data_IF_458671930570
#
_entry.id   IF_458671930570
#
_cell.length_a   1.000
_cell.length_b   1.000
_cell.length_c   1.000
_cell.angle_alpha   90.00
_cell.angle_beta   90.00
_cell.angle_gamma   90.00
#
_symmetry.space_group_name_H-M   'P 1'
#
loop_
_entity.id
_entity.type
_entity.pdbx_description
1 polymer ?
#
# COMPACT_ATOMS: atom_id res chain seq x y z
N UNK A 1 -6.84 9.20 12.60
CA UNK A 1 -6.78 9.47 11.52
C UNK A 1 -5.11 10.23 11.40
N UNK A 2 -5.07 11.42 12.18
CA UNK A 2 -3.69 11.69 11.89
C UNK A 2 -2.53 10.69 12.15
N UNK A 3 -2.82 10.03 13.06
CA UNK A 3 -1.67 9.03 14.06
C UNK A 3 -0.99 7.82 12.98
N UNK A 4 -2.30 7.61 12.09
CA UNK A 4 -2.47 6.79 11.24
C UNK A 4 -1.92 7.20 10.22
N UNK A 5 -1.72 8.67 9.74
CA UNK A 5 -0.82 8.85 8.40
C UNK A 5 0.21 9.18 8.81
N UNK A 6 0.47 9.66 10.12
CA UNK A 6 2.24 10.16 10.37
C UNK A 6 3.18 8.90 10.82
N UNK A 7 2.64 7.88 10.63
CA UNK A 7 3.69 6.64 10.72
C UNK A 7 3.13 5.34 10.11
N UNK A 8 2.24 5.18 9.06
CA UNK A 8 1.89 4.91 7.81
C UNK A 8 3.24 4.06 7.10
N UNK A 9 3.84 4.97 6.51
CA UNK A 9 5.57 4.72 6.14
C UNK A 9 6.21 3.26 6.89
N UNK A 10 6.08 2.45 8.20
CA UNK A 10 6.22 1.60 8.79
C UNK A 10 4.71 0.45 8.80
N UNK A 11 3.67 0.58 8.52
CA UNK A 11 2.61 0.28 9.04
C UNK A 11 2.38 -1.13 8.36
N UNK A 12 2.32 -2.51 8.45
CA UNK A 12 2.43 -3.82 7.86
C UNK A 12 1.18 -3.55 6.82
N UNK A 13 0.15 -2.72 6.84
CA UNK A 13 -0.83 -2.65 5.86
C UNK A 13 -0.06 -1.96 4.51
N UNK A 14 0.61 -0.90 5.18
CA UNK A 14 1.25 -0.04 3.60
C UNK A 14 2.29 -1.02 3.05
N UNK A 15 3.13 -1.84 3.92
CA UNK A 15 3.83 -3.27 3.39
C UNK A 15 3.55 -3.69 2.80
N UNK A 16 2.20 -4.58 2.71
CA UNK A 16 0.96 -5.29 2.28
C UNK A 16 1.09 -4.64 0.55
N UNK A 17 0.76 -3.21 1.07
CA UNK A 17 0.53 -2.94 -0.43
C UNK A 17 1.66 -2.68 -1.36
N UNK A 18 2.66 -2.35 -0.87
CA UNK A 18 3.95 -2.38 -1.77
C UNK A 18 4.51 -3.50 -2.01
N UNK A 19 4.22 -4.80 -0.94
CA UNK A 19 4.64 -6.31 -1.57
C UNK A 19 3.79 -6.38 -2.76
N UNK A 20 2.51 -6.01 -2.79
CA UNK A 20 1.25 -6.35 -3.64
C UNK A 20 1.74 -5.83 -5.22
N UNK A 21 1.85 -4.52 -5.19
CA UNK A 21 2.21 -3.67 -6.18
C UNK A 21 3.68 -4.39 -6.75
N UNK A 22 4.65 -4.42 -5.72
CA UNK A 22 5.60 -4.85 -6.57
C UNK A 22 5.93 -6.66 -6.86
N UNK A 23 5.59 -7.41 -6.28
CA UNK A 23 5.20 -8.60 -6.97
C UNK A 23 4.30 -8.32 -8.51
N UNK A 24 3.74 -7.84 -8.52
CA UNK A 24 3.18 -8.06 -10.27
C UNK A 24 3.27 -6.84 -11.26
N UNK A 25 3.80 -5.44 -10.79
CA UNK A 25 4.34 -4.49 -11.47
C UNK A 25 5.35 -3.47 -11.04
N UNK A 26 6.30 -4.17 -10.76
CA UNK A 26 7.97 -3.40 -9.95
C UNK A 26 7.90 -2.18 -10.22
N UNK A 27 7.66 -1.56 -11.39
CA UNK A 27 8.35 -0.65 -12.10
C UNK A 27 7.04 -0.26 -13.51
N UNK A 28 6.51 0.34 -12.82
CA UNK A 28 5.28 0.80 -13.79
C UNK A 28 5.88 2.22 -14.35
N UNK A 29 5.74 2.81 -15.28
CA UNK A 29 5.49 4.17 -16.37
C UNK A 29 4.41 4.98 -16.00
N UNK A 30 3.36 4.78 -15.58
CA UNK A 30 2.12 5.67 -15.27
C UNK A 30 1.51 4.67 -14.18
N UNK A 31 1.38 5.37 -13.27
CA UNK A 31 0.37 4.33 -12.13
C UNK A 31 -1.35 5.47 -11.73
N UNK A 32 -2.08 4.68 -11.65
CA UNK A 32 -3.25 5.41 -10.74
C UNK A 32 -3.69 4.88 -9.71
N UNK A 33 -3.87 5.43 -8.31
CA UNK A 33 -4.51 5.05 -7.07
C UNK A 33 -5.72 5.96 -6.88
N UNK A 34 -7.03 4.99 -6.99
CA UNK A 34 -8.34 5.74 -6.34
C UNK A 34 -8.03 5.37 -4.50
N UNK A 35 -8.55 6.52 -3.74
CA UNK A 35 -8.75 7.17 -2.35
C UNK A 35 -7.24 7.30 -2.04
N UNK A 36 -6.35 7.54 -3.18
CA UNK A 36 -5.00 7.73 -2.38
C UNK A 36 -4.64 8.33 -1.28
N UNK A 37 -5.45 9.45 -0.47
CA UNK A 37 -5.48 9.81 0.81
C UNK A 37 -4.03 10.72 0.53
N UNK A 38 -3.20 10.54 1.51
CA UNK A 38 -2.33 11.79 1.30
C UNK A 38 -0.77 11.50 0.46
N UNK A 39 -1.17 10.15 -0.20
CA UNK A 39 -0.45 9.92 -1.79
C UNK A 39 0.91 8.84 -1.17
N UNK A 40 0.73 7.94 0.22
CA UNK A 40 2.17 7.09 0.31
C UNK A 40 2.17 6.46 -0.51
N UNK A 41 1.75 5.39 -1.25
CA UNK A 41 1.73 4.35 -2.05
C UNK A 41 2.45 5.36 -3.52
N UNK A 42 1.47 6.72 -4.08
CA UNK A 42 2.16 7.63 -4.95
C UNK A 42 3.29 8.01 -4.88
N UNK A 43 3.77 8.25 -3.62
CA UNK A 43 4.82 8.64 -3.05
C UNK A 43 6.41 7.52 -3.47
N UNK A 44 6.26 6.29 -3.26
CA UNK A 44 6.91 5.40 -3.34
C UNK A 44 7.31 4.99 -5.07
N UNK A 45 6.07 5.29 -6.06
CA UNK A 45 5.70 4.67 -7.21
C UNK A 45 6.46 6.10 -7.65
N UNK A 46 6.40 7.12 -7.32
CA UNK A 46 7.09 8.53 -8.03
C UNK A 46 8.55 8.39 -7.68
N UNK A 47 8.84 8.12 -6.28
CA UNK A 47 10.56 7.55 -6.48
C UNK A 47 11.02 6.51 -7.07
N UNK A 48 10.48 6.15 -8.27
CA UNK A 48 10.54 4.72 -9.21
C UNK A 48 10.50 5.55 -10.30
N UNK A 49 9.93 6.97 -10.63
CA UNK A 49 9.87 7.74 -11.78
C UNK A 49 8.71 7.05 -12.10
N UNK A 50 7.60 6.38 -11.92
CA UNK A 50 6.09 6.54 -12.06
C UNK A 50 5.42 7.88 -12.81
N UNK A 51 4.97 8.30 -13.13
CA UNK A 51 3.92 9.38 -13.57
C UNK A 51 2.42 8.53 -13.32
N UNK A 52 2.42 9.78 -11.78
CA UNK A 52 1.59 9.18 -10.63
C UNK A 52 0.06 9.85 -10.62
N UNK A 53 -1.01 9.71 -10.87
CA UNK A 53 -2.19 10.09 -10.47
C UNK A 53 -3.06 9.36 -9.62
N UNK A 54 -3.45 10.26 -8.15
CA UNK A 54 -4.04 10.78 -7.64
C UNK A 54 -5.53 10.67 -7.52
N UNK A 55 -6.09 9.78 -6.92
CA UNK A 55 -8.05 10.50 -6.88
C UNK A 55 -8.10 10.45 -5.38
N UNK A 56 -8.84 11.51 -4.62
CA UNK A 56 -9.39 11.03 -3.40
C UNK A 56 -10.86 12.26 -3.14
N UNK A 57 -11.58 11.69 -2.35
CA UNK A 57 -12.92 12.47 -2.18
C UNK A 57 -12.46 13.86 -1.16
N UNK A 58 -11.46 13.45 -0.21
CA UNK A 58 -11.32 14.68 0.71
C UNK A 58 -10.01 15.35 0.51
N UNK A 59 -10.47 17.03 -0.31
CA UNK A 59 -9.63 17.37 -0.71
C UNK A 59 -8.58 17.99 0.20
N UNK A 60 -8.73 17.91 1.71
CA UNK A 60 -7.61 18.34 2.51
C UNK A 60 -6.49 17.01 2.81
N UNK A 61 -6.66 16.11 2.22
CA UNK A 61 -5.71 14.29 2.32
C UNK A 61 -4.76 14.83 0.87
N UNK A 62 -5.68 15.63 0.06
CA UNK A 62 -4.92 16.13 -1.55
C UNK A 62 -4.25 17.10 -1.49
N UNK A 63 -4.63 18.22 -0.46
CA UNK A 63 -3.60 19.30 -0.10
C UNK A 63 -2.14 18.53 0.69
N UNK A 64 -2.47 17.70 1.73
CA UNK A 64 -1.37 17.31 2.51
C UNK A 64 -0.30 16.59 1.36
N UNK A 65 -0.74 15.75 0.43
CA UNK A 65 -0.26 15.36 -0.67
C UNK A 65 0.19 15.96 -1.38
N UNK A 66 -0.03 17.05 -1.75
CA UNK A 66 0.52 18.28 -2.79
C UNK A 66 2.16 18.72 -2.13
N UNK A 67 1.70 19.17 -0.79
CA UNK A 67 2.97 19.97 -0.29
C UNK A 67 3.37 19.43 0.40
N UNK A 68 3.46 17.97 1.06
CA UNK A 68 4.25 17.43 1.92
C UNK A 68 5.15 15.72 1.31
N UNK A 69 3.84 15.25 0.58
CA UNK A 69 4.64 13.90 0.65
C UNK A 69 4.72 13.70 -1.19
N UNK A 70 3.94 14.12 -1.97
CA UNK A 70 4.14 13.71 -3.47
C UNK A 70 3.94 15.58 -4.54
N UNK A 71 4.60 15.66 -4.18
CA UNK A 71 4.86 17.43 -4.74
C UNK A 71 4.29 17.29 -6.47
N UNK A 72 4.72 16.33 -7.26
CA UNK A 72 4.91 15.94 -8.99
C UNK A 72 3.49 15.24 -9.00
N UNK A 73 2.87 14.92 -8.08
CA UNK A 73 1.69 13.43 -8.85
C UNK A 73 0.73 14.72 -9.47
N UNK A 74 -0.10 14.66 -10.15
CA UNK A 74 -1.62 14.82 -10.86
C UNK A 74 -2.55 14.48 -9.18
N UNK A 75 -3.71 15.05 -8.80
CA UNK A 75 -4.01 15.04 -8.02
C UNK A 75 -5.57 15.78 -8.41
N UNK A 76 -6.95 14.85 -8.25
CA UNK A 76 -8.37 15.15 -8.61
C UNK A 76 -8.99 14.67 -7.52
N UNK A 77 -9.30 16.09 -6.76
CA UNK A 77 -10.70 15.72 -5.84
C UNK A 77 -12.03 15.30 -6.58
N UNK A 78 -12.41 13.92 -6.54
CA UNK A 78 -13.68 13.73 -7.32
C UNK A 78 -14.12 12.07 -6.46
N UNK A 79 -15.55 12.03 -6.23
CA UNK A 79 -16.10 11.27 -5.66
C UNK A 79 -16.24 10.04 -6.46
N UNK A 80 -15.71 8.73 -6.05
CA UNK A 80 -15.56 7.43 -6.67
C UNK A 80 -17.10 7.29 -7.42
N UNK A 81 -18.24 6.90 -7.20
CA UNK A 81 -18.98 7.27 -8.01
C UNK A 81 -19.62 7.80 -8.70
N UNK A 82 -18.72 9.38 -9.19
CA UNK A 82 -19.30 10.20 -10.07
C UNK A 82 -18.36 9.47 -11.45
N UNK A 83 -18.46 10.67 -12.26
CA UNK A 83 -17.63 11.01 -13.60
C UNK A 83 -16.06 10.67 -13.15
N UNK A 84 -15.52 10.37 -14.49
CA UNK A 84 -13.90 10.03 -13.86
C UNK A 84 -13.19 10.69 -14.90
N UNK A 85 -12.69 12.20 -15.15
CA UNK A 85 -11.89 13.04 -15.96
C UNK A 85 -10.39 12.00 -16.29
N UNK A 86 -10.61 10.56 -16.84
CA UNK A 86 -9.31 10.22 -16.93
C UNK A 86 -9.34 9.11 -18.01
N UNK A 87 -8.20 9.53 -19.12
CA UNK A 87 -8.43 8.07 -20.26
C UNK A 87 -8.71 7.14 -20.12
N UNK A 88 -9.11 6.06 -20.85
CA UNK A 88 -9.22 4.60 -20.85
C UNK A 88 -7.62 4.42 -20.70
N UNK A 89 -7.48 2.93 -20.77
CA UNK A 89 -5.97 2.74 -21.15
C UNK A 89 -4.62 2.96 -21.01
N UNK A 90 -4.58 4.15 -19.90
CA UNK A 90 -3.32 5.10 -19.86
C UNK A 90 -2.71 4.26 -19.16
N UNK A 91 -2.89 3.46 -17.93
CA UNK A 91 -2.21 2.88 -16.92
C UNK A 91 -1.49 1.57 -16.84
N UNK A 92 -0.17 1.40 -16.55
CA UNK A 92 0.76 0.46 -16.27
C UNK A 92 0.18 -0.52 -14.97
N UNK A 93 -0.41 0.18 -14.25
CA UNK A 93 -0.69 0.28 -12.63
C UNK A 93 -1.94 0.87 -12.22
N UNK A 94 -3.05 0.23 -11.93
CA UNK A 94 -4.05 0.97 -11.52
C UNK A 94 -4.35 0.33 -9.60
N UNK A 95 -4.23 1.18 -8.91
CA UNK A 95 -4.22 0.23 -7.44
C UNK A 95 -5.92 1.47 -6.65
N UNK A 96 -6.47 0.48 -5.68
CA UNK A 96 -6.82 0.96 -4.25
C UNK A 96 -6.68 0.42 -3.37
N UNK A 97 -6.15 0.70 -2.34
CA UNK A 97 -5.64 0.66 -1.06
C UNK A 97 -6.42 0.66 0.12
N UNK A 98 -6.74 0.29 1.05
CA UNK A 98 -7.64 0.23 2.33
C UNK A 98 -8.76 1.75 1.53
N UNK A 99 -9.57 0.94 0.99
CA UNK A 99 -10.82 1.83 0.44
C UNK A 99 -12.01 1.23 -0.22
N UNK A 100 -11.86 0.26 -0.87
CA UNK A 100 -12.77 -0.28 -1.98
C UNK A 100 -14.08 -0.89 -1.38
N UNK A 101 -13.52 -1.80 -0.16
CA UNK A 101 -14.75 -2.00 0.75
C UNK A 101 -16.05 -1.12 1.26
N UNK A 102 -15.38 0.25 1.15
CA UNK A 102 -16.52 1.19 1.54
C UNK A 102 -17.27 1.72 -0.16
N UNK A 103 -16.46 1.41 -1.25
CA UNK A 103 -16.94 2.27 -2.16
C UNK A 103 -18.16 1.41 -2.52
N UNK A 104 -19.10 2.12 -3.63
CA UNK A 104 -20.23 1.97 -4.29
C UNK A 104 -20.52 2.87 -4.77
N UNK A 105 -21.15 2.64 -6.04
CA UNK A 105 -21.21 1.00 -6.34
C UNK A 105 -20.38 0.36 -7.03
N UNK A 106 -20.07 -0.40 -6.31
CA UNK A 106 -19.11 -1.45 -6.24
C UNK A 106 -18.50 -2.22 -7.74
N UNK A 107 -19.00 -2.69 -8.57
CA UNK A 107 -19.50 -3.11 -9.84
C UNK A 107 -18.90 -1.86 -10.96
N UNK A 108 -19.63 -0.95 -11.07
CA UNK A 108 -19.72 0.25 -11.66
C UNK A 108 -18.08 0.79 -11.31
N UNK A 109 -17.74 0.80 -10.14
CA UNK A 109 -16.29 1.32 -9.89
C UNK A 109 -15.49 0.55 -10.21
N UNK A 110 -15.47 -0.74 -10.04
CA UNK A 110 -14.67 -1.73 -10.37
C UNK A 110 -14.31 -1.58 -11.68
N UNK A 111 -15.25 -1.76 -12.74
CA UNK A 111 -15.32 -1.56 -14.30
C UNK A 111 -14.52 -0.33 -14.81
N UNK A 112 -14.70 1.14 -14.03
CA UNK A 112 -14.01 2.08 -14.27
C UNK A 112 -12.63 1.87 -13.91
N UNK A 113 -11.92 1.61 -12.51
CA UNK A 113 -10.65 0.88 -12.33
C UNK A 113 -10.25 -0.25 -13.33
N UNK A 114 -11.28 -0.91 -14.12
CA UNK A 114 -10.33 -2.27 -15.04
C UNK A 114 -10.44 -0.90 -16.53
N UNK A 115 -11.21 -0.01 -16.60
CA UNK A 115 -10.85 0.89 -17.96
C UNK A 115 -9.70 1.54 -17.83
N UNK A 116 -9.37 1.99 -16.90
CA UNK A 116 -7.81 2.43 -17.29
C UNK A 116 -6.54 1.88 -17.39
N UNK A 117 -6.50 0.34 -16.87
CA UNK A 117 -5.32 -0.77 -17.11
C UNK A 117 -5.20 -0.08 -18.93
N UNK A 118 -4.28 -0.31 -19.07
CA UNK A 118 -3.06 -0.36 -20.38
C UNK A 118 -3.44 -2.05 -20.92
N UNK A 119 -2.82 -2.30 -22.04
CA UNK A 119 -3.20 -3.69 -22.59
C UNK A 119 -2.57 -4.56 -21.60
N UNK A 120 -1.28 -4.43 -21.06
CA UNK A 120 -0.68 -5.13 -19.74
C UNK A 120 -0.78 -4.73 -18.58
N UNK A 121 -1.92 -3.87 -18.30
CA UNK A 121 -1.74 -3.24 -16.92
C UNK A 121 -2.09 -4.47 -15.74
N UNK A 122 -1.81 -3.80 -14.79
CA UNK A 122 -2.34 -4.39 -13.12
C UNK A 122 -3.36 -3.29 -12.33
N UNK A 123 -4.00 -4.38 -11.92
CA UNK A 123 -5.07 -3.75 -10.92
C UNK A 123 -4.76 -4.45 -9.61
N UNK A 124 -4.18 -3.69 -8.30
CA UNK A 124 -3.77 -3.92 -7.06
C UNK A 124 -4.83 -3.30 -6.19
N UNK A 125 -5.88 -3.79 -5.44
CA UNK A 125 -6.76 -4.01 -4.52
C UNK A 125 -6.32 -4.19 -3.23
N UNK A 126 -5.72 -3.45 -2.50
CA UNK A 126 -4.88 -3.97 -1.31
C UNK A 126 -5.77 -3.71 -0.04
N UNK A 127 -5.82 -4.06 1.01
CA UNK A 127 -6.14 -4.36 2.39
C UNK A 127 -7.65 -4.03 2.47
N UNK A 128 -8.02 -5.27 2.10
CA UNK A 128 -10.04 -5.14 2.17
C UNK A 128 -10.09 -5.79 3.38
N UNK A 129 -10.44 -5.30 4.42
CA UNK A 129 -10.94 -5.42 5.91
C UNK A 129 -11.95 -6.79 5.64
N UNK A 130 -11.48 -8.13 6.15
CA UNK A 130 -12.38 -9.19 6.36
C UNK A 130 -13.59 -8.94 7.37
N UNK A 131 -14.80 -9.02 6.55
CA UNK A 131 -16.00 -9.30 7.31
C UNK A 131 -15.60 -10.61 8.67
N UNK A 132 -15.52 -11.60 8.40
CA UNK A 132 -15.29 -12.81 8.94
C UNK A 132 -14.02 -12.63 9.75
N UNK A 133 -13.68 -11.37 9.92
CA UNK A 133 -12.31 -11.26 11.10
C UNK A 133 -13.00 -10.23 12.43
N UNK A 134 -11.89 -10.47 13.61
CA UNK A 134 -12.37 -9.50 14.48
C UNK A 134 -11.71 -8.19 14.05
N UNK A 135 -12.15 -6.97 13.55
CA UNK A 135 -11.76 -5.95 12.84
C UNK A 135 -11.97 -4.45 14.12
N UNK A 136 -10.77 -3.91 14.45
CA UNK A 136 -11.23 -2.69 14.95
C UNK A 136 -11.81 -1.53 13.88
N UNK A 137 -11.69 -1.59 12.99
CA UNK A 137 -11.89 -0.59 11.85
C UNK A 137 -13.09 -1.19 10.51
N UNK A 138 -13.56 -2.17 10.86
CA UNK A 138 -14.04 -2.82 9.63
C UNK A 138 -14.82 -2.48 8.89
N UNK A 139 -15.54 -0.80 8.95
CA UNK A 139 -16.50 -0.23 8.16
C UNK A 139 -17.40 -1.61 7.46
N UNK A 140 -17.29 -1.51 6.21
CA UNK A 140 -18.36 -2.42 5.26
C UNK A 140 -17.08 -2.90 4.72
N UNK A 141 -16.79 -3.81 5.79
CA UNK A 141 -15.69 -5.48 5.40
C UNK A 141 -16.51 -5.72 4.17
N UNK A 142 -15.73 -6.65 3.97
CA UNK A 142 -15.92 -7.86 2.51
C UNK A 142 -15.37 -9.68 2.97
N UNK A 143 -16.11 -10.05 2.80
CA UNK A 143 -15.66 -11.68 2.56
C UNK A 143 -15.07 -11.83 1.12
N UNK A 144 -13.52 -12.35 1.35
CA UNK A 144 -13.04 -12.84 0.03
C UNK A 144 -13.82 -13.96 -0.94
N UNK A 145 -14.63 -14.46 -0.37
CA UNK A 145 -15.76 -15.38 -1.49
C UNK A 145 -16.34 -14.82 -2.12
N UNK A 146 -16.99 -13.22 -1.46
CA UNK A 146 -18.22 -12.70 -1.59
C UNK A 146 -18.06 -11.44 -3.02
N UNK A 147 -16.52 -11.38 -2.72
CA UNK A 147 -15.77 -10.65 -3.69
C UNK A 147 -15.16 -11.39 -4.74
N UNK A 148 -15.05 -12.47 -5.15
CA UNK A 148 -14.00 -13.42 -6.20
C UNK A 148 -14.87 -13.11 -7.17
N UNK A 149 -15.87 -13.65 -7.45
CA UNK A 149 -16.93 -13.21 -8.52
C UNK A 149 -16.74 -12.22 -9.03
N UNK A 150 -16.39 -11.12 -9.26
CA UNK A 150 -16.25 -9.50 -9.61
C UNK A 150 -14.30 -9.71 -9.83
N UNK A 151 -13.55 -10.89 -9.38
CA UNK A 151 -12.36 -10.71 -10.07
C UNK A 151 -11.82 -12.31 -10.49
N UNK A 152 -12.73 -12.57 -11.46
CA UNK A 152 -12.53 -14.11 -12.06
C UNK A 152 -11.33 -14.38 -12.48
N UNK A 153 -10.10 -13.36 -12.73
CA UNK A 153 -8.85 -13.19 -13.27
C UNK A 153 -8.04 -12.55 -11.68
N UNK A 154 -8.43 -12.94 -10.87
CA UNK A 154 -7.77 -12.45 -9.95
C UNK A 154 -7.25 -13.32 -8.89
N UNK A 155 -5.68 -13.09 -8.41
CA UNK A 155 -4.86 -13.47 -7.31
C UNK A 155 -5.37 -13.37 -6.26
N UNK A 156 -5.88 -14.04 -4.92
CA UNK A 156 -6.10 -13.69 -3.74
C UNK A 156 -5.00 -13.51 -3.03
N UNK A 157 -4.12 -12.85 -1.70
CA UNK A 157 -3.36 -12.50 -0.67
C UNK A 157 -4.60 -12.38 0.16
N UNK A 158 -3.44 -12.84 1.31
CA UNK A 158 -3.33 -12.53 2.69
C UNK A 158 -2.33 -11.36 3.40
N UNK A 159 -3.04 -10.22 3.72
CA UNK A 159 -1.90 -8.63 3.49
C UNK A 159 -0.94 -9.63 5.03
N UNK A 160 -1.25 -10.71 5.82
CA UNK A 160 0.39 -10.67 6.56
C UNK A 160 0.91 -11.48 6.00
N UNK A 161 0.62 -12.32 4.56
CA UNK A 161 1.63 -13.12 3.98
C UNK A 161 2.66 -12.22 3.03
N UNK A 162 1.65 -10.84 2.66
CA UNK A 162 2.30 -9.89 1.92
C UNK A 162 3.94 -8.86 2.54
N UNK A 163 2.80 -9.18 4.18
CA UNK A 163 3.78 -8.04 4.68
C UNK A 163 4.98 -9.08 4.94
N UNK A 164 5.04 -10.26 5.54
CA UNK A 164 6.24 -11.48 5.46
C UNK A 164 6.86 -12.14 4.48
N UNK A 165 6.46 -11.87 3.13
CA UNK A 165 7.11 -11.76 1.42
C UNK A 165 8.16 -10.68 1.65
N UNK A 166 7.59 -9.32 1.81
CA UNK A 166 8.63 -8.21 1.88
C UNK A 166 9.77 -8.07 2.97
N UNK A 167 9.31 -8.60 4.21
CA UNK A 167 10.45 -8.48 5.07
C UNK A 167 11.18 -9.65 4.60
N UNK A 168 11.19 -10.93 4.17
CA UNK A 168 11.72 -11.99 4.06
C UNK A 168 12.50 -12.23 2.67
N UNK A 169 12.10 -10.92 1.57
CA UNK A 169 12.17 -10.84 0.46
C UNK A 169 12.47 -12.19 -0.77
N UNK A 170 11.06 -12.80 -0.42
CA UNK A 170 10.46 -13.53 -1.21
C UNK A 170 9.17 -13.54 -2.70
N UNK A 171 8.62 -14.49 -3.01
CA UNK A 171 7.47 -14.11 -3.75
C UNK A 171 6.33 -14.24 -2.20
N UNK A 172 5.54 -13.78 -2.63
CA UNK A 172 4.36 -14.07 -1.70
C UNK A 172 3.82 -15.14 -2.33
N UNK A 173 2.95 -16.00 -1.60
CA UNK A 173 2.25 -17.18 -1.68
C UNK A 173 0.67 -16.62 -1.79
N UNK A 174 -0.24 -16.94 -3.21
CA UNK A 174 -1.52 -17.06 -3.47
C UNK A 174 -2.37 -17.44 -2.41
N UNK A 175 -3.45 -17.45 -2.40
CA UNK A 175 -4.71 -18.14 -1.35
C UNK A 175 -5.95 -18.38 -2.21
N UNK A 176 -6.51 -19.12 -2.01
CA UNK A 176 -8.09 -19.53 -2.66
C UNK A 176 -8.63 -18.43 -1.85
N UNK A 177 -9.32 -17.78 -2.48
CA UNK A 177 -10.41 -16.78 -1.70
C UNK A 177 -11.32 -17.50 -0.53
N UNK A 178 -11.72 -18.79 -0.44
CA UNK A 178 -12.05 -19.28 0.94
C UNK A 178 -11.35 -20.01 1.88
N UNK A 179 -9.79 -20.04 1.37
CA UNK A 179 -8.78 -20.11 2.53
C UNK A 179 -8.55 -18.79 3.53
N UNK A 180 -8.96 -17.44 2.76
CA UNK A 180 -8.57 -16.60 3.62
C UNK A 180 -9.98 -16.46 4.90
N UNK A 181 -11.05 -17.13 4.54
CA UNK A 181 -11.52 -16.83 5.73
C UNK A 181 -10.83 -16.86 7.36
N UNK A 182 -11.22 -15.61 7.70
CA UNK A 182 -10.57 -15.24 9.04
C UNK A 182 -9.25 -14.28 9.19
N UNK A 183 -8.87 -13.99 8.38
CA UNK A 183 -7.28 -13.54 8.22
C UNK A 183 -7.84 -11.58 8.30
N UNK A 184 -7.27 -10.97 8.92
CA UNK A 184 -7.64 -9.64 9.27
C UNK A 184 -7.88 -9.14 7.95
N UNK A 185 -7.27 -8.81 7.10
CA UNK A 185 -8.06 -8.06 5.24
C UNK A 185 -6.87 -9.04 4.61
N UNK A 186 -7.35 -8.79 3.14
CA UNK A 186 -7.20 -9.47 2.19
C UNK A 186 -6.74 -8.46 1.04
N UNK A 187 -5.75 -8.95 0.14
CA UNK A 187 -5.75 -8.45 -1.29
C UNK A 187 -5.96 -8.81 -2.57
N UNK A 188 -5.95 -8.36 -3.08
CA UNK A 188 -6.13 -8.58 -4.93
C UNK A 188 -5.37 -8.10 -6.00
N UNK A 189 -4.68 -8.92 -6.71
CA UNK A 189 -3.87 -8.69 -7.89
C UNK A 189 -4.85 -8.93 -9.01
N UNK A 190 -5.06 -8.31 -10.05
CA UNK A 190 -5.98 -8.98 -10.98
C UNK A 190 -5.19 -8.23 -12.42
N UNK A 191 -5.79 -8.34 -13.79
CA UNK A 191 -5.40 -7.93 -15.11
C UNK A 191 -5.18 -8.70 -15.85
N UNK A 192 -5.65 -8.04 -17.66
CA UNK A 192 -5.44 -8.86 -18.34
C UNK A 192 -3.87 -9.59 -18.75
N UNK A 193 -3.12 -9.17 -18.45
CA UNK A 193 -2.03 -9.86 -18.40
C UNK A 193 -0.79 -10.32 -17.17
N UNK A 194 -2.02 -10.51 -16.12
CA UNK A 194 -1.51 -10.54 -14.69
C UNK A 194 -0.34 -12.20 -15.10
N UNK A 195 0.55 -11.97 -14.41
CA UNK A 195 1.44 -13.06 -14.21
C UNK A 195 2.06 -13.43 -12.68
N UNK A 196 2.50 -14.74 -12.36
CA UNK A 196 2.70 -15.13 -10.95
C UNK A 196 3.44 -14.21 -10.14
N UNK A 197 3.31 -14.21 -9.09
CA UNK A 197 3.97 -13.36 -8.11
C UNK A 197 5.34 -13.47 -8.16
N UNK A 198 6.12 -12.28 -8.50
CA UNK A 198 7.72 -11.97 -8.07
C UNK A 198 8.36 -12.21 -6.91
N UNK A 199 9.45 -12.15 -6.24
CA UNK A 199 10.01 -11.72 -5.59
C UNK A 199 10.01 -10.45 -4.91
N UNK A 200 9.85 -9.97 -3.93
CA UNK A 200 10.27 -8.20 -3.37
C UNK A 200 11.49 -8.08 -2.86
N UNK A 201 12.35 -8.11 -3.72
CA UNK A 201 13.63 -7.67 -3.78
C UNK A 201 13.71 -6.42 -3.71
N UNK A 202 13.24 -5.34 -3.64
CA UNK A 202 13.74 -4.11 -2.97
C UNK A 202 12.93 -3.31 -3.95
N UNK A 203 12.84 -3.49 -5.26
CA UNK A 203 11.81 -2.08 -6.28
C UNK A 203 10.85 -1.50 -5.37
N UNK A 204 10.37 -1.17 -5.57
CA UNK A 204 8.70 -0.34 -4.61
C UNK A 204 9.11 -0.21 -3.03
N UNK A 205 9.06 -1.78 -2.89
CA UNK A 205 9.21 -2.13 -1.45
C UNK A 205 10.36 -1.50 -0.77
N UNK A 206 11.45 -0.63 -0.85
CA UNK A 206 12.92 -0.59 -0.71
C UNK A 206 12.77 1.11 -1.23
N UNK A 207 13.43 2.06 -0.21
CA UNK A 207 13.83 3.39 -0.58
C UNK A 207 14.70 3.33 -2.36
N UNK A 208 15.00 4.44 -2.75
CA UNK A 208 15.60 4.33 -4.08
C UNK A 208 17.36 3.95 -2.99
N UNK A 209 18.08 3.77 -3.90
CA UNK A 209 19.44 4.10 -3.47
C UNK A 209 20.27 5.62 -2.97
N UNK A 210 20.43 5.50 -2.31
CA UNK A 210 21.04 6.68 -1.93
C UNK A 210 20.37 7.95 -1.07
N UNK A 211 19.05 7.43 -1.05
CA UNK A 211 17.67 8.27 -0.24
C UNK A 211 18.47 8.47 1.38
N UNK A 212 17.80 9.72 1.82
CA UNK A 212 17.66 9.80 2.94
C UNK A 212 16.96 9.44 4.19
N UNK A 213 17.28 7.68 4.90
CA UNK A 213 16.53 7.80 5.57
C UNK A 213 16.72 8.11 7.03
N UNK A 214 15.50 7.89 7.77
CA UNK A 214 15.59 8.24 9.25
C UNK A 214 14.98 6.63 10.14
N UNK A 215 15.42 7.55 11.28
CA UNK A 215 14.94 6.25 12.25
C UNK A 215 13.36 6.45 12.35
N UNK A 216 13.05 5.03 12.43
CA UNK A 216 11.13 5.07 12.54
C UNK A 216 10.64 5.93 13.77
N UNK A 217 9.57 6.89 13.65
CA UNK A 217 9.18 7.99 14.12
C UNK A 217 8.51 7.26 15.79
N UNK A 218 8.01 5.66 15.65
CA UNK A 218 8.13 4.92 16.90
C UNK A 218 9.22 4.22 17.65
N UNK A 219 9.88 4.86 18.01
CA UNK A 219 10.98 4.38 18.37
C UNK A 219 11.61 5.76 19.27
N UNK A 220 11.67 6.29 20.51
CA UNK A 220 12.10 7.26 21.19
C UNK A 220 13.70 7.14 21.46
N UNK A 221 14.14 8.54 21.84
CA UNK A 221 15.19 8.66 21.95
C UNK A 221 16.31 7.61 22.10
N UNK A 222 16.13 6.56 22.83
CA UNK A 222 17.06 5.81 23.43
C UNK A 222 16.43 4.74 22.89
N UNK A 223 15.53 4.42 21.43
CA UNK A 223 15.83 3.64 20.09
C UNK A 223 14.75 2.30 20.93
N UNK A 224 13.87 2.59 21.68
CA UNK A 224 12.36 1.73 22.39
C UNK A 224 11.25 2.04 21.23
N UNK A 225 11.03 1.16 21.14
CA UNK A 225 8.73 1.42 20.64
C UNK A 225 8.28 2.21 21.66
N UNK A 226 7.86 3.38 20.98
CA UNK A 226 6.60 4.08 21.94
C UNK A 226 5.49 4.42 20.85
N UNK A 227 4.52 3.17 21.14
CA UNK A 227 3.54 3.37 20.18
C UNK A 227 2.59 4.48 20.97
N UNK A 228 2.27 5.19 19.78
CA UNK A 228 1.72 6.86 19.70
C UNK A 228 -0.27 6.35 20.80
N UNK A 229 -0.57 5.11 20.54
CA UNK A 229 -1.82 4.59 21.60
C UNK A 229 -1.66 2.99 21.41
N UNK A 230 -2.10 2.40 22.93
CA UNK A 230 -2.41 1.22 23.05
C UNK A 230 -3.31 0.65 21.81
N UNK A 231 -4.25 1.64 21.19
CA UNK A 231 -5.27 1.23 19.83
C UNK A 231 -4.18 0.98 18.73
N UNK A 232 -3.70 1.92 18.23
CA UNK A 232 -2.24 1.30 17.41
C UNK A 232 -1.28 0.67 17.91
N UNK A 233 -0.88 0.34 18.98
CA UNK A 233 -0.11 -1.05 19.31
C UNK A 233 -1.13 -2.41 18.93
N UNK A 234 -2.04 -2.39 19.61
CA UNK A 234 -3.03 -3.61 19.78
C UNK A 234 -3.38 -3.70 18.07
N UNK A 235 -3.53 -3.09 16.76
CA UNK A 235 -3.20 -3.08 16.13
C UNK A 235 -2.35 -3.17 14.39
N UNK A 236 -1.46 -2.82 14.83
CA UNK A 236 -0.11 -3.05 14.24
C UNK A 236 1.25 -3.78 14.76
N UNK A 237 1.21 -3.48 15.99
CA UNK A 237 1.95 -4.24 17.01
C UNK A 237 2.39 -5.78 16.50
N UNK A 238 1.40 -6.59 16.61
CA UNK A 238 1.62 -7.97 16.29
C UNK A 238 2.23 -8.49 15.20
N UNK A 239 2.53 -7.82 14.13
CA UNK A 239 2.54 -7.58 12.98
C UNK A 239 3.87 -6.80 12.25
N UNK A 240 4.79 -5.81 13.35
CA UNK A 240 5.67 -4.89 12.72
C UNK A 240 6.88 -5.73 12.81
N UNK A 241 7.10 -5.07 11.45
CA UNK A 241 8.50 -6.06 10.76
C UNK A 241 9.94 -5.73 11.33
N UNK A 242 9.53 -5.14 12.64
CA UNK A 242 11.01 -4.15 13.82
C UNK A 242 11.02 -4.14 14.57
N UNK A 243 12.07 -4.42 15.06
CA UNK A 243 12.36 -5.22 16.34
C UNK A 243 12.10 -4.64 17.64
N UNK A 244 11.57 -4.51 18.93
CA UNK A 244 11.46 -4.36 20.07
C UNK A 244 11.83 -3.02 20.52
N UNK A 245 13.38 -3.07 20.12
CA UNK A 245 14.70 -1.91 20.39
C UNK A 245 15.59 -2.05 19.35
N UNK A 246 16.16 -0.85 18.91
CA UNK A 246 16.98 -0.66 17.94
C UNK A 246 18.34 0.13 18.25
N UNK A 247 19.17 -0.52 17.27
CA UNK A 247 20.50 0.82 17.68
C UNK A 247 20.79 1.79 16.40
N UNK A 248 20.04 1.76 15.72
CA UNK A 248 19.39 1.90 14.20
C UNK A 248 20.24 3.52 14.56
N UNK A 249 20.88 4.37 13.69
CA UNK A 249 21.08 6.21 13.48
C UNK A 249 20.09 6.32 13.17
N UNK A 250 19.96 7.88 14.21
CA UNK A 250 18.85 8.66 13.45
C UNK A 250 18.49 9.08 12.06
N UNK A 251 19.59 8.89 11.18
CA UNK A 251 19.62 9.23 9.89
C UNK A 251 20.70 8.36 9.71
N UNK A 252 19.83 7.91 8.21
CA UNK A 252 21.15 6.92 7.44
C UNK A 252 21.24 7.38 5.94
N UNK A 253 22.01 6.84 5.43
CA UNK A 253 21.79 7.00 3.28
C UNK A 253 21.21 5.49 3.25
N UNK A 254 20.13 5.00 2.16
CA UNK A 254 20.06 3.67 1.78
C UNK A 254 21.49 3.25 1.05
N UNK A 255 21.78 2.50 1.29
CA UNK A 255 23.00 1.36 0.67
C UNK A 255 23.13 0.20 1.19
N UNK A 256 23.98 -0.50 1.33
CA UNK A 256 24.05 -1.83 1.50
C UNK A 256 24.40 -2.35 3.39
N UNK A 257 24.86 -1.59 3.69
CA UNK A 257 24.35 -1.44 5.08
C UNK A 257 23.25 -1.45 5.90
N UNK A 258 22.63 -0.60 5.07
CA UNK A 258 21.74 0.26 6.05
C UNK A 258 19.62 -0.71 5.37
N UNK A 259 20.31 -1.53 4.05
CA UNK A 259 19.46 -1.94 3.48
C UNK A 259 18.58 -3.12 4.24
N UNK A 260 19.01 -4.16 5.32
CA UNK A 260 18.13 -4.91 5.87
C UNK A 260 17.18 -3.93 7.28
N UNK A 261 17.54 -2.58 7.33
CA UNK A 261 16.81 -2.26 8.52
C UNK A 261 15.85 -0.95 7.53
N UNK A 262 16.01 -0.53 6.70
CA UNK A 262 15.13 -0.01 5.76
C UNK A 262 14.06 -1.04 5.47
N UNK A 263 14.17 -2.38 5.00
CA UNK A 263 13.52 -3.32 4.60
C UNK A 263 12.50 -3.95 5.78
N UNK A 264 12.63 -3.91 7.23
CA UNK A 264 12.13 -4.20 8.26
C UNK A 264 11.52 -3.11 8.92
N UNK A 265 11.49 -1.27 8.24
CA UNK A 265 11.42 -0.38 8.58
C UNK A 265 11.49 -0.18 10.20
N UNK A 266 13.08 -0.20 10.18
CA UNK A 266 13.67 0.44 11.33
C UNK A 266 14.27 1.85 10.86
N UNK A 267 14.34 1.76 9.75
CA UNK A 267 15.01 3.09 9.18
C UNK A 267 13.96 3.38 8.15
N UNK A 268 13.03 4.68 7.97
CA UNK A 268 12.12 4.79 7.02
C UNK A 268 12.75 6.14 5.81
N UNK A 269 11.98 5.90 4.87
CA UNK A 269 12.24 7.36 3.93
C UNK A 269 10.85 7.81 4.03
N UNK A 270 11.27 9.39 4.87
CA UNK A 270 9.85 10.00 5.25
C UNK A 270 10.21 11.44 4.30
N UNK A 271 8.93 12.29 4.13
CA UNK A 271 9.01 12.98 3.18
C UNK A 271 10.47 14.01 3.86
N UNK A 272 10.42 15.20 2.84
CA UNK A 272 11.08 15.90 3.56
C UNK A 272 11.20 17.24 4.45
N UNK A 273 9.82 17.16 4.83
CA UNK A 273 9.13 18.11 5.26
C UNK A 273 8.28 17.85 5.75
N UNK A 274 8.26 16.16 6.71
CA UNK A 274 7.66 15.31 7.23
C UNK A 274 7.73 15.58 8.79
#
# INVERSE_FOLDING_TARGET
VADYFAHRWSDPTYLAGLALVEAHCPAPSTAFELACGIGHHLRALAGRGAAVTGVDVVFAKLWVARHWVVPGATLICLDAAGEWPLPTGGFELVACHDAFYFLEPKAAILARLRSLLSTDGVLAIGHVHNREATNFSAGSGMCAAELSPMFPDGLFYDDDELTRALAEGRAPVASAPTALSGVEAFAIAAGPALRPAQAVLGGLALPPAGAVLSRNPLYDDAGRLAWPSPRYHREYGPRATYPPQTAAPLTAIHDAAHRAQARRRELVHLPERW
#
